data_IF_174014994958
#
_entry.id   IF_174014994958
#
_cell.length_a   1.000
_cell.length_b   1.000
_cell.length_c   1.000
_cell.angle_alpha   90.00
_cell.angle_beta   90.00
_cell.angle_gamma   90.00
#
_symmetry.space_group_name_H-M   'P 1'
#
loop_
_entity.id
_entity.type
_entity.pdbx_description
1 polymer ?
#
# COMPACT_ATOMS: atom_id res chain seq x y z
N UNK A 1 17.50 -41.59 -24.41
CA UNK A 1 16.49 -40.26 -24.31
C UNK A 1 17.25 -39.17 -22.97
N UNK A 2 16.74 -37.97 -23.69
CA UNK A 2 17.65 -37.32 -22.87
C UNK A 2 16.62 -36.49 -23.03
N UNK A 3 15.48 -35.57 -21.53
CA UNK A 3 14.85 -34.23 -21.75
C UNK A 3 15.84 -32.99 -22.16
N UNK A 4 15.23 -32.31 -23.29
CA UNK A 4 16.04 -31.05 -23.88
C UNK A 4 15.62 -30.02 -22.64
N UNK A 5 16.94 -29.24 -22.07
CA UNK A 5 16.76 -28.09 -21.57
C UNK A 5 16.12 -26.98 -22.54
N UNK A 6 15.35 -26.81 -22.33
CA UNK A 6 14.41 -25.28 -23.09
C UNK A 6 15.45 -23.98 -22.89
N UNK A 7 15.95 -23.72 -23.57
CA UNK A 7 16.99 -22.29 -22.83
C UNK A 7 15.93 -21.40 -23.40
N UNK A 8 15.62 -20.67 -22.05
CA UNK A 8 14.75 -19.67 -22.02
C UNK A 8 15.30 -18.60 -22.53
N UNK A 9 14.66 -17.88 -24.02
CA UNK A 9 15.30 -16.90 -24.36
C UNK A 9 15.26 -15.59 -23.75
N UNK A 10 16.37 -15.14 -22.57
CA UNK A 10 16.34 -14.04 -22.25
C UNK A 10 16.22 -12.81 -23.20
N UNK A 11 14.98 -12.14 -23.46
CA UNK A 11 15.25 -10.95 -23.83
C UNK A 11 15.92 -10.10 -23.21
N UNK A 12 16.88 -9.46 -23.41
CA UNK A 12 18.09 -8.67 -22.94
C UNK A 12 17.25 -7.57 -22.97
N UNK A 13 16.18 -7.39 -21.78
CA UNK A 13 15.83 -6.23 -21.20
C UNK A 13 17.06 -5.18 -21.01
N UNK A 14 17.10 -4.04 -21.96
CA UNK A 14 18.55 -3.29 -21.66
C UNK A 14 18.33 -2.67 -19.97
N UNK A 15 19.63 -2.98 -19.57
CA UNK A 15 19.69 -2.50 -17.89
C UNK A 15 19.56 -0.73 -18.09
N UNK A 16 18.72 -0.29 -17.32
CA UNK A 16 18.56 1.33 -16.72
C UNK A 16 19.89 1.41 -16.71
N UNK A 17 20.43 2.87 -16.91
CA UNK A 17 21.81 3.03 -16.43
C UNK A 17 21.95 3.19 -15.00
N UNK A 18 21.49 3.13 -14.00
CA UNK A 18 21.08 3.21 -12.58
C UNK A 18 22.05 1.68 -12.62
N UNK A 19 21.45 0.47 -12.79
CA UNK A 19 21.73 -0.84 -13.14
C UNK A 19 22.80 -1.28 -13.44
N UNK A 20 23.44 -0.64 -14.94
CA UNK A 20 24.89 -0.74 -15.20
C UNK A 20 26.22 -0.06 -14.54
N UNK A 21 25.34 1.02 -13.73
CA UNK A 21 26.48 1.69 -12.64
C UNK A 21 26.70 0.74 -11.56
N UNK A 22 25.73 0.22 -11.16
CA UNK A 22 25.52 -0.99 -9.89
C UNK A 22 25.88 -2.17 -10.37
N UNK A 23 26.10 -2.42 -11.62
CA UNK A 23 26.70 -3.78 -11.71
C UNK A 23 28.33 -3.31 -11.90
N UNK A 24 29.03 -2.30 -12.56
CA UNK A 24 30.48 -1.82 -12.41
C UNK A 24 31.03 -1.50 -10.96
N UNK A 25 30.26 -1.10 -9.82
CA UNK A 25 30.02 -0.90 -8.77
C UNK A 25 30.42 -2.93 -8.08
N UNK A 26 29.87 -3.68 -8.49
CA UNK A 26 29.93 -4.97 -7.91
C UNK A 26 30.81 -5.27 -8.85
N UNK A 27 30.96 -5.32 -9.64
CA UNK A 27 32.49 -5.79 -10.34
C UNK A 27 33.66 -5.64 -9.53
N UNK A 28 33.87 -4.46 -8.82
CA UNK A 28 35.05 -4.13 -8.15
C UNK A 28 34.72 -4.36 -6.47
N UNK A 29 33.17 -5.21 -6.80
CA UNK A 29 33.47 -5.88 -4.78
C UNK A 29 32.31 -5.15 -4.32
N UNK A 30 31.66 -4.44 -4.52
CA UNK A 30 30.26 -3.62 -3.57
C UNK A 30 29.71 -4.61 -4.14
N UNK A 31 28.77 -4.86 -2.57
CA UNK A 31 27.63 -5.29 -2.39
C UNK A 31 26.42 -4.59 -2.82
N UNK A 32 24.99 -5.28 -3.04
CA UNK A 32 24.07 -4.24 -3.31
C UNK A 32 23.68 -3.71 -1.85
N UNK A 33 24.18 -3.94 -1.10
CA UNK A 33 23.92 -3.90 0.26
C UNK A 33 24.71 -2.20 0.96
N UNK A 34 25.93 -2.39 0.29
CA UNK A 34 26.49 -1.27 0.29
C UNK A 34 26.87 -0.09 -0.48
N UNK A 35 26.26 -0.21 -1.66
CA UNK A 35 25.50 0.57 -2.63
C UNK A 35 24.03 1.30 -2.27
N UNK A 36 23.18 0.00 -1.63
CA UNK A 36 22.54 0.82 -1.05
C UNK A 36 22.96 1.93 0.23
N UNK A 37 23.78 1.38 1.24
CA UNK A 37 24.17 2.51 1.98
C UNK A 37 25.00 3.53 1.57
N UNK A 38 25.81 3.56 0.78
CA UNK A 38 26.43 4.67 0.28
C UNK A 38 25.36 5.82 -0.64
N UNK A 39 24.27 5.42 -1.69
CA UNK A 39 22.92 6.35 -1.03
C UNK A 39 21.65 6.47 -0.17
N UNK A 40 22.13 6.38 1.22
CA UNK A 40 21.28 6.71 1.87
C UNK A 40 20.22 5.60 1.73
N UNK A 41 19.91 4.30 0.76
CA UNK A 41 18.44 4.11 0.72
C UNK A 41 18.93 2.46 1.34
N UNK A 42 17.53 1.91 1.31
CA UNK A 42 17.58 0.08 1.29
C UNK A 42 17.94 -0.86 0.15
N UNK A 43 18.42 -1.42 0.07
CA UNK A 43 18.45 -2.92 -0.39
C UNK A 43 17.67 -3.05 -1.55
N UNK A 44 16.82 -3.40 -0.70
CA UNK A 44 15.22 -3.68 -2.30
C UNK A 44 15.32 -2.79 -3.17
N UNK A 45 15.99 -1.25 -3.05
CA UNK A 45 15.80 -0.40 -4.01
C UNK A 45 16.82 -0.40 -5.08
N UNK A 46 17.88 -1.04 -4.88
CA UNK A 46 19.24 -1.37 -5.74
C UNK A 46 18.50 -2.72 -6.32
N UNK A 47 17.52 -3.48 -5.66
CA UNK A 47 17.41 -4.96 -6.68
C UNK A 47 16.40 -4.27 -7.31
N UNK A 48 15.28 -3.01 -7.22
CA UNK A 48 14.65 -2.50 -7.85
C UNK A 48 15.21 -1.81 -9.43
N UNK A 49 16.47 -1.08 -9.24
CA UNK A 49 16.53 -0.91 -10.59
C UNK A 49 16.82 -1.93 -11.66
N UNK A 50 17.43 -3.18 -11.23
CA UNK A 50 16.72 -4.25 -12.18
C UNK A 50 15.73 -4.85 -12.47
N UNK A 51 14.63 -4.70 -11.84
CA UNK A 51 13.68 -4.92 -11.91
C UNK A 51 12.41 -4.38 -12.14
N UNK A 52 12.81 -3.29 -11.88
CA UNK A 52 11.58 -2.51 -12.01
C UNK A 52 12.25 -1.12 -12.56
N UNK A 53 12.75 -0.63 -13.32
CA UNK A 53 13.38 0.09 -14.22
C UNK A 53 13.96 1.93 -12.87
N UNK A 54 13.88 1.64 -12.04
CA UNK A 54 14.03 2.38 -11.21
C UNK A 54 15.57 3.29 -11.53
N UNK A 55 15.53 4.13 -10.64
CA UNK A 55 17.09 4.54 -10.13
C UNK A 55 17.54 5.60 -10.87
N UNK A 56 16.85 6.37 -11.63
CA UNK A 56 16.86 7.58 -12.71
C UNK A 56 17.82 8.86 -11.13
N UNK A 57 17.17 9.08 -10.11
CA UNK A 57 17.07 9.73 -9.48
C UNK A 57 18.63 9.86 -8.73
N UNK A 58 19.13 8.59 -8.35
CA UNK A 58 20.56 8.15 -8.41
C UNK A 58 21.89 7.62 -9.54
N UNK A 59 21.43 8.13 -10.69
CA UNK A 59 22.17 7.84 -11.48
C UNK A 59 23.50 8.77 -11.80
N UNK A 60 23.63 9.92 -10.66
CA UNK A 60 24.34 11.33 -11.06
C UNK A 60 25.20 10.86 -9.85
N UNK A 61 24.64 10.35 -9.02
CA UNK A 61 25.34 9.72 -7.38
C UNK A 61 26.35 8.31 -7.50
N UNK A 62 25.75 7.56 -8.24
CA UNK A 62 26.57 6.44 -8.49
C UNK A 62 27.56 6.89 -9.63
N UNK A 63 27.49 7.71 -11.00
CA UNK A 63 28.47 8.19 -11.51
C UNK A 63 29.98 8.61 -10.72
N UNK A 64 29.38 9.47 -9.74
CA UNK A 64 30.39 10.09 -9.04
C UNK A 64 31.01 8.60 -8.21
N UNK A 65 30.29 8.12 -7.52
CA UNK A 65 30.76 7.21 -6.77
C UNK A 65 31.96 6.37 -7.54
N UNK A 66 31.57 5.87 -8.71
CA UNK A 66 32.29 4.91 -9.33
C UNK A 66 33.35 5.77 -10.06
N UNK A 67 33.74 6.90 -10.14
CA UNK A 67 35.05 8.13 -10.48
C UNK A 67 35.37 7.61 -9.43
N UNK A 68 35.30 8.15 -7.92
CA UNK A 68 36.03 7.93 -7.13
C UNK A 68 36.12 6.67 -6.60
N UNK A 69 36.10 5.61 -7.10
CA UNK A 69 36.40 4.30 -7.04
C UNK A 69 37.71 4.23 -7.86
N UNK A 70 37.19 4.57 -9.08
CA UNK A 70 37.96 3.93 -10.33
C UNK A 70 39.15 5.27 -10.34
N UNK A 71 39.17 6.16 -10.21
CA UNK A 71 40.14 7.05 -10.68
C UNK A 71 40.83 7.81 -9.13
N UNK A 72 39.81 7.84 -8.37
CA UNK A 72 40.35 8.41 -6.68
C UNK A 72 40.75 7.86 -5.66
N UNK A 73 40.67 5.83 -6.40
CA UNK A 73 41.01 4.74 -5.33
C UNK A 73 40.34 4.73 -4.08
N UNK A 74 39.37 5.74 -3.60
CA UNK A 74 38.65 5.86 -2.67
C UNK A 74 37.97 4.54 -2.41
N UNK A 75 38.18 3.79 -1.41
CA UNK A 75 37.38 2.31 -0.45
C UNK A 75 36.36 2.53 0.20
N UNK A 76 36.53 3.66 1.43
CA UNK A 76 35.76 3.86 2.63
C UNK A 76 34.41 3.78 1.96
N UNK A 77 33.74 3.45 2.06
CA UNK A 77 32.09 3.34 2.36
C UNK A 77 31.79 4.56 3.06
N UNK A 78 31.88 5.58 3.83
CA UNK A 78 31.56 6.28 4.45
C UNK A 78 32.11 7.88 3.57
N UNK A 79 33.20 7.71 3.00
CA UNK A 79 33.72 8.73 2.04
C UNK A 79 32.75 8.67 0.99
N UNK A 80 32.53 7.73 -0.04
CA UNK A 80 31.70 6.81 -0.84
C UNK A 80 30.62 7.84 -0.63
N UNK A 81 29.87 7.37 0.71
CA UNK A 81 28.32 8.33 1.12
C UNK A 81 28.53 9.72 1.13
N UNK A 82 29.31 10.20 1.46
CA UNK A 82 29.65 11.61 1.47
C UNK A 82 29.42 12.40 0.19
N UNK A 83 29.71 11.51 -1.05
CA UNK A 83 30.26 12.15 -2.50
C UNK A 83 28.96 12.04 -2.94
N UNK A 84 28.04 10.62 -2.81
CA UNK A 84 27.19 10.49 -2.72
C UNK A 84 25.74 11.60 -2.80
N UNK A 85 26.15 11.76 -0.88
CA UNK A 85 24.94 12.33 -0.42
C UNK A 85 25.17 13.76 -1.52
N UNK A 86 25.91 14.64 -2.28
CA UNK A 86 25.92 15.56 -3.10
C UNK A 86 25.01 15.70 -3.90
N UNK A 87 24.62 14.37 -4.36
CA UNK A 87 23.54 14.30 -5.50
C UNK A 87 22.14 13.80 -5.07
N UNK A 88 22.42 13.12 -3.98
CA UNK A 88 20.58 12.62 -3.74
C UNK A 88 20.09 13.65 -2.63
N UNK A 89 18.67 13.97 -3.42
CA UNK A 89 17.88 14.54 -2.78
C UNK A 89 16.94 13.50 -1.92
N UNK A 90 16.38 13.41 -0.93
CA UNK A 90 15.27 13.10 0.14
C UNK A 90 14.09 13.72 -0.88
N UNK A 91 12.69 13.26 -1.16
CA UNK A 91 12.25 13.61 -1.35
C UNK A 91 11.06 14.52 -0.27
N UNK A 92 10.99 16.16 0.18
CA UNK A 92 10.00 16.64 0.71
C UNK A 92 8.76 17.02 0.98
N UNK A 93 7.93 17.44 1.62
CA UNK A 93 6.48 17.72 1.62
C UNK A 93 6.49 18.95 1.18
N UNK A 94 5.22 19.21 1.32
CA UNK A 94 5.22 20.93 0.43
C UNK A 94 5.78 21.71 1.80
N UNK A 95 5.35 21.14 2.91
CA UNK A 95 5.86 22.40 4.21
C UNK A 95 7.54 21.97 4.46
N UNK A 96 8.59 21.38 2.99
CA UNK A 96 9.97 21.10 3.64
C UNK A 96 10.13 20.45 4.21
N UNK A 97 8.91 19.28 4.82
CA UNK A 97 9.15 18.60 6.04
C UNK A 97 9.82 16.76 5.07
N UNK A 98 10.66 15.91 5.43
CA UNK A 98 11.19 14.86 5.21
C UNK A 98 9.53 13.69 4.94
N UNK A 99 9.59 13.93 3.26
CA UNK A 99 8.68 12.92 2.93
C UNK A 99 8.69 11.26 3.35
N UNK A 100 7.73 10.69 4.46
CA UNK A 100 7.38 9.75 4.79
C UNK A 100 7.71 8.62 3.47
N UNK A 101 7.79 7.51 3.66
CA UNK A 101 8.02 5.95 2.93
C UNK A 101 6.35 6.27 2.85
N UNK A 102 5.44 5.97 1.73
CA UNK A 102 4.19 5.32 1.91
C UNK A 102 4.48 4.02 2.78
N UNK A 103 4.31 3.67 3.42
CA UNK A 103 3.83 2.24 4.27
C UNK A 103 2.29 2.65 4.14
N UNK A 104 1.77 1.55 3.53
CA UNK A 104 0.31 1.06 3.59
C UNK A 104 -0.09 0.57 5.10
N UNK A 105 0.39 1.89 6.20
CA UNK A 105 0.29 1.30 6.98
C UNK A 105 -1.34 2.03 7.47
N UNK A 106 -2.65 1.19 8.11
CA UNK A 106 -3.70 1.50 8.32
C UNK A 106 -2.89 1.91 10.22
N UNK A 107 -2.98 3.13 10.24
CA UNK A 107 -2.91 4.32 11.34
C UNK A 107 -3.60 4.91 11.39
N UNK A 108 -3.93 4.92 13.15
CA UNK A 108 -5.13 6.03 14.08
C UNK A 108 -3.72 7.34 14.29
N UNK A 109 -3.85 8.53 13.55
CA UNK A 109 -3.73 9.46 14.10
C UNK A 109 -3.40 9.87 15.30
N UNK A 110 -2.91 10.90 15.97
CA UNK A 110 -2.89 11.59 17.30
C UNK A 110 -4.13 12.20 17.47
N UNK A 111 -4.93 12.53 16.19
CA UNK A 111 -6.04 13.19 16.76
C UNK A 111 -7.24 12.43 16.28
N UNK A 112 -6.89 11.13 16.46
CA UNK A 112 -8.10 9.86 16.76
C UNK A 112 -8.52 9.85 15.38
N UNK A 113 -8.09 9.81 14.64
CA UNK A 113 -8.44 9.86 12.60
C UNK A 113 -7.68 8.53 12.36
N UNK A 114 -8.47 7.30 12.01
CA UNK A 114 -7.44 6.59 10.81
C UNK A 114 -8.13 5.66 9.80
N UNK A 115 -7.35 5.65 8.90
CA UNK A 115 -7.81 5.26 7.89
C UNK A 115 -7.26 3.72 7.01
N UNK A 116 -7.96 3.01 6.85
CA UNK A 116 -7.31 1.55 6.07
C UNK A 116 -7.75 1.21 5.03
N UNK A 117 -7.41 0.61 3.95
CA UNK A 117 -7.57 0.34 2.08
C UNK A 117 -7.09 -0.51 1.74
N UNK A 118 -8.05 -1.55 1.24
CA UNK A 118 -7.72 -3.01 0.93
C UNK A 118 -8.43 -3.22 -0.19
N UNK A 119 -7.59 -4.09 -1.40
CA UNK A 119 -7.96 -4.34 -3.07
C UNK A 119 -7.85 -5.75 -2.73
N UNK A 120 -8.49 -6.11 -3.85
CA UNK A 120 -8.60 -8.12 -4.11
C UNK A 120 -8.18 -9.02 -3.59
N UNK A 121 -6.55 -8.92 -3.38
CA UNK A 121 -5.35 -9.52 -3.37
C UNK A 121 -6.09 -9.93 -1.86
N UNK A 122 -6.02 -8.64 -0.86
CA UNK A 122 -5.89 -9.03 0.38
C UNK A 122 -7.48 -9.04 0.86
N UNK A 123 -8.38 -9.23 0.12
CA UNK A 123 -10.01 -9.60 0.20
C UNK A 123 -9.95 -11.18 0.39
N UNK A 124 -8.80 -11.79 -0.23
CA UNK A 124 -8.76 -13.56 -0.57
C UNK A 124 -8.54 -13.64 1.10
N UNK A 125 -7.30 -13.24 1.51
CA UNK A 125 -6.81 -13.43 2.93
C UNK A 125 -7.91 -12.59 3.99
N UNK A 126 -8.82 -12.28 3.88
CA UNK A 126 -9.63 -11.86 4.82
C UNK A 126 -9.37 -10.44 5.27
N UNK A 127 -8.60 -10.01 4.59
CA UNK A 127 -8.21 -8.22 4.98
C UNK A 127 -7.54 -7.88 6.22
N UNK A 128 -7.06 -9.28 6.80
CA UNK A 128 -6.94 -9.03 8.44
C UNK A 128 -5.91 -8.11 8.54
N UNK A 129 -5.46 -7.63 7.83
CA UNK A 129 -4.33 -6.36 7.88
C UNK A 129 -5.37 -5.37 8.66
N UNK A 130 -6.11 -4.80 8.15
CA UNK A 130 -7.79 -3.95 8.65
C UNK A 130 -7.77 -4.04 10.73
N UNK A 131 -7.55 -5.23 10.55
CA UNK A 131 -8.01 -5.64 12.28
C UNK A 131 -7.59 -4.79 12.97
N UNK A 132 -6.16 -4.62 12.76
CA UNK A 132 -5.22 -3.77 14.08
C UNK A 132 -5.56 -2.09 14.09
N UNK A 133 -6.54 -1.58 13.40
CA UNK A 133 -6.73 -0.68 12.85
C UNK A 133 -8.56 -0.71 14.16
N UNK A 134 -9.26 -1.53 13.60
CA UNK A 134 -10.62 -1.68 13.88
C UNK A 134 -10.33 -1.87 15.34
N UNK A 135 -9.63 -2.84 16.14
CA UNK A 135 -8.73 -2.94 17.49
C UNK A 135 -8.77 -1.67 18.16
N UNK A 136 -7.46 -1.11 17.63
CA UNK A 136 -7.43 -0.15 18.40
C UNK A 136 -8.23 1.13 18.72
N UNK A 137 -9.00 1.56 17.42
CA UNK A 137 -10.24 1.96 17.49
C UNK A 137 -11.29 1.62 18.28
N UNK A 138 -11.68 0.22 18.83
CA UNK A 138 -12.79 -0.17 19.52
C UNK A 138 -11.83 0.37 20.93
N UNK A 139 -10.46 0.34 20.90
CA UNK A 139 -9.97 0.31 22.89
C UNK A 139 -9.95 2.00 22.96
N UNK A 140 -9.94 2.72 21.92
CA UNK A 140 -10.01 4.51 22.04
C UNK A 140 -11.71 4.88 22.01
N UNK A 141 -12.36 3.80 21.89
CA UNK A 141 -14.00 3.91 21.87
C UNK A 141 -14.71 4.99 20.42
N UNK A 142 -13.73 4.99 19.19
CA UNK A 142 -13.95 5.51 18.51
C UNK A 142 -15.70 4.78 17.23
N UNK A 143 -15.75 5.94 16.46
CA UNK A 143 -16.63 5.73 15.27
C UNK A 143 -15.94 5.18 14.31
N UNK A 144 -16.50 4.13 13.53
CA UNK A 144 -16.58 3.59 12.24
C UNK A 144 -16.98 3.79 11.22
N UNK A 145 -16.76 3.82 9.90
CA UNK A 145 -17.35 3.88 8.83
C UNK A 145 -16.57 2.98 7.76
N UNK A 146 -17.00 2.19 6.93
CA UNK A 146 -16.61 1.32 5.78
C UNK A 146 -17.11 1.79 3.89
N UNK A 147 -16.24 1.77 3.21
CA UNK A 147 -17.22 1.41 2.15
C UNK A 147 -16.20 0.48 1.04
N UNK A 148 -17.36 -0.13 0.48
CA UNK A 148 -16.98 -1.22 -0.49
C UNK A 148 -17.35 -1.16 -2.07
N UNK A 149 -16.58 -2.13 -2.49
CA UNK A 149 -17.03 -2.08 -3.68
C UNK A 149 -17.06 -3.49 -4.11
N UNK A 150 -18.36 -3.62 -5.09
CA UNK A 150 -18.67 -5.08 -5.85
C UNK A 150 -19.49 -4.62 -6.81
N UNK A 151 -20.24 -6.14 -7.82
CA UNK A 151 -20.66 -5.93 -8.97
C UNK A 151 -21.81 -5.15 -8.24
N UNK A 152 -21.96 -4.36 -9.49
CA UNK A 152 -23.77 -3.67 -9.49
C UNK A 152 -24.99 -4.29 -9.23
N UNK A 153 -24.99 -5.56 -9.76
CA UNK A 153 -26.07 -6.86 -9.40
C UNK A 153 -25.97 -7.28 -8.33
N UNK A 154 -24.54 -7.21 -7.28
CA UNK A 154 -24.59 -7.93 -6.39
C UNK A 154 -25.85 -6.77 -5.19
N UNK A 155 -25.93 -5.93 -5.61
CA UNK A 155 -26.79 -4.80 -4.40
C UNK A 155 -28.28 -5.04 -4.73
N UNK A 156 -28.72 -5.03 -3.21
CA UNK A 156 -30.29 -5.45 -3.46
C UNK A 156 -31.08 -4.41 -3.56
N UNK A 157 -30.84 -3.27 -3.30
CA UNK A 157 -31.17 -1.68 -3.19
C UNK A 157 -30.11 -0.78 -4.54
N UNK A 158 -31.51 0.30 -5.03
CA UNK A 158 -30.90 0.93 -5.88
C UNK A 158 -29.62 1.88 -5.82
N UNK A 159 -29.12 2.01 -6.59
CA UNK A 159 -27.78 2.91 -6.10
C UNK A 159 -28.67 4.66 -5.68
N UNK A 160 -27.69 5.02 -4.69
CA UNK A 160 -28.37 5.94 -3.58
C UNK A 160 -29.01 5.70 -2.91
N UNK A 161 -30.03 4.70 -2.81
CA UNK A 161 -31.04 4.59 -1.68
C UNK A 161 -30.92 5.30 -0.46
N UNK A 162 -32.00 5.66 0.46
CA UNK A 162 -31.87 5.93 2.13
C UNK A 162 -31.81 4.57 2.61
N UNK A 163 -32.61 3.13 1.80
CA UNK A 163 -32.76 2.08 3.19
C UNK A 163 -31.60 1.33 2.68
N UNK A 164 -30.39 1.57 1.78
CA UNK A 164 -29.13 1.26 1.74
C UNK A 164 -27.96 1.83 2.58
N UNK A 165 -28.20 3.12 2.49
CA UNK A 165 -26.78 3.34 3.12
C UNK A 165 -27.16 4.83 3.87
N UNK A 166 -28.14 4.63 5.05
CA UNK A 166 -28.92 5.67 5.79
C UNK A 166 -28.01 7.00 6.22
N UNK A 167 -28.01 8.16 5.66
CA UNK A 167 -27.38 9.62 5.82
C UNK A 167 -26.19 9.57 4.83
N UNK A 168 -25.81 8.71 3.63
CA UNK A 168 -25.28 8.94 2.87
C UNK A 168 -26.08 8.57 1.38
N UNK A 169 -26.36 9.71 0.73
CA UNK A 169 -27.57 9.44 0.17
C UNK A 169 -26.62 9.64 -1.61
N UNK A 170 -24.79 10.39 -1.45
CA UNK A 170 -24.25 10.40 -2.54
C UNK A 170 -23.19 10.21 -2.87
N UNK A 171 -22.60 9.08 -1.82
CA UNK A 171 -21.44 8.54 -1.61
C UNK A 171 -21.58 6.88 -2.63
N UNK A 172 -22.22 6.71 -3.80
CA UNK A 172 -22.13 6.11 -4.81
C UNK A 172 -21.08 6.23 -6.11
N UNK A 173 -19.88 5.56 -6.29
CA UNK A 173 -19.01 5.68 -7.20
C UNK A 173 -19.60 4.58 -8.51
N UNK A 174 -20.02 4.96 -9.25
CA UNK A 174 -20.59 3.96 -10.10
C UNK A 174 -19.24 3.74 -11.25
N UNK A 175 -18.23 2.99 -11.29
CA UNK A 175 -17.57 2.51 -12.82
C UNK A 175 -17.55 2.29 -13.24
N UNK A 176 -16.66 2.22 -14.81
CA UNK A 176 -17.26 1.31 -16.14
C UNK A 176 -17.25 0.00 -16.42
N UNK A 177 -16.41 -0.65 -15.38
CA UNK A 177 -16.57 -1.71 -15.17
C UNK A 177 -17.17 -2.80 -14.32
N UNK A 178 -18.23 -1.75 -14.17
CA UNK A 178 -19.85 -2.48 -13.77
C UNK A 178 -19.67 -2.93 -12.61
N UNK A 179 -18.99 -2.59 -12.05
CA UNK A 179 -18.72 -2.37 -10.05
C UNK A 179 -19.38 -0.91 -9.84
N UNK A 180 -19.46 -1.11 -8.49
CA UNK A 180 -20.31 0.49 -7.72
C UNK A 180 -19.39 0.07 -6.69
N UNK A 181 -19.45 1.51 -5.97
CA UNK A 181 -18.34 1.57 -4.88
C UNK A 181 -19.82 2.11 -3.31
N UNK A 182 -19.85 1.58 -2.34
CA UNK A 182 -20.91 2.20 -1.61
C UNK A 182 -20.36 2.78 -0.18
N UNK A 183 -20.67 3.58 0.48
CA UNK A 183 -20.18 3.77 1.89
C UNK A 183 -21.16 3.41 2.87
N UNK A 184 -20.83 2.85 4.02
CA UNK A 184 -21.54 2.75 5.60
C UNK A 184 -21.22 3.51 6.01
N UNK A 185 -22.08 4.70 6.84
CA UNK A 185 -21.47 5.64 8.00
C UNK A 185 -20.43 6.73 7.77
N UNK A 186 -20.50 7.68 8.06
CA UNK A 186 -19.85 8.81 7.78
C UNK A 186 -19.65 9.54 9.01
N UNK A 187 -18.75 10.34 9.12
CA UNK A 187 -18.59 11.83 10.30
C UNK A 187 -19.97 12.44 10.06
N UNK A 188 -20.44 12.60 9.40
CA UNK A 188 -21.44 13.82 9.21
C UNK A 188 -22.43 13.33 9.70
N UNK A 189 -22.91 12.01 9.39
CA UNK A 189 -24.36 10.85 9.38
C UNK A 189 -24.29 10.18 10.50
N UNK A 190 -23.45 9.99 11.19
CA UNK A 190 -23.13 8.87 11.92
C UNK A 190 -22.57 7.54 11.08
N UNK A 191 -21.61 6.81 12.15
CA UNK A 191 -21.07 5.64 12.48
C UNK A 191 -21.33 4.94 13.13
N UNK A 192 -20.80 3.43 13.08
CA UNK A 192 -20.75 2.25 14.02
C UNK A 192 -20.06 2.40 15.09
N UNK A 193 -20.44 1.83 15.98
CA UNK A 193 -19.70 1.61 17.25
C UNK A 193 -18.12 0.73 16.62
N UNK A 194 -17.03 1.16 17.24
CA UNK A 194 -16.16 0.30 16.96
C UNK A 194 -15.93 -0.59 17.74
N UNK A 195 -16.30 -0.50 19.10
CA UNK A 195 -16.01 -2.21 19.91
C UNK A 195 -17.52 -3.07 18.93
N UNK A 196 -18.44 -2.28 18.39
CA UNK A 196 -18.64 -3.54 18.24
C UNK A 196 -18.82 -3.98 17.18
N UNK A 197 -18.55 -3.50 16.02
CA UNK A 197 -17.57 -4.06 14.82
C UNK A 197 -16.46 -4.92 14.80
N UNK A 198 -15.76 -4.65 16.01
CA UNK A 198 -14.62 -5.51 16.44
C UNK A 198 -14.87 -6.80 16.98
N UNK A 199 -16.35 -6.94 17.57
CA UNK A 199 -16.79 -8.20 18.34
C UNK A 199 -17.13 -8.96 16.86
N UNK A 200 -17.30 -8.19 16.06
CA UNK A 200 -17.80 -8.95 14.57
C UNK A 200 -16.62 -9.49 13.85
N UNK A 201 -15.50 -8.80 14.10
CA UNK A 201 -14.52 -9.19 13.33
C UNK A 201 -13.41 -9.98 13.89
N UNK A 202 -13.98 -10.07 15.70
CA UNK A 202 -13.50 -11.37 16.21
C UNK A 202 -14.39 -12.77 16.14
N UNK A 203 -15.55 -12.24 16.07
CA UNK A 203 -16.91 -13.44 15.91
C UNK A 203 -16.28 -14.03 14.28
N UNK A 204 -15.57 -13.39 13.30
CA UNK A 204 -15.44 -14.33 12.08
C UNK A 204 -13.70 -14.54 11.72
N UNK A 205 -13.52 -14.73 13.33
CA UNK A 205 -12.10 -15.19 13.29
C UNK A 205 -10.84 -14.44 12.95
N UNK A 206 -10.92 -13.04 13.13
CA UNK A 206 -10.52 -12.10 12.71
C UNK A 206 -10.58 -11.67 10.82
N UNK A 207 -11.56 -12.52 10.46
CA UNK A 207 -11.47 -11.93 8.46
C UNK A 207 -12.36 -10.92 8.41
N UNK A 208 -11.99 -9.49 8.33
CA UNK A 208 -12.55 -8.53 8.52
C UNK A 208 -13.43 -8.10 6.92
N UNK A 209 -13.04 -9.12 5.97
CA UNK A 209 -14.03 -8.59 4.66
C UNK A 209 -15.14 -10.26 5.37
N UNK A 210 -15.21 -11.34 5.74
CA UNK A 210 -16.35 -11.73 6.08
C UNK A 210 -16.93 -11.54 7.39
N UNK A 211 -16.05 -10.23 8.04
CA UNK A 211 -17.20 -9.52 8.62
C UNK A 211 -18.21 -8.82 8.31
N UNK A 212 -17.87 -7.47 7.40
CA UNK A 212 -18.12 -7.00 6.68
C UNK A 212 -19.51 -7.77 5.72
N UNK A 213 -18.95 -8.27 4.96
CA UNK A 213 -19.80 -8.95 4.10
C UNK A 213 -21.13 -9.70 5.03
N UNK A 214 -20.75 -10.36 5.94
CA UNK A 214 -21.93 -11.01 6.87
C UNK A 214 -22.77 -9.75 7.32
N UNK A 215 -22.57 -8.93 7.46
CA UNK A 215 -23.15 -7.35 8.02
C UNK A 215 -24.37 -7.18 7.09
N UNK A 216 -23.45 -6.71 5.77
CA UNK A 216 -24.21 -6.37 4.47
C UNK A 216 -25.39 -7.28 4.40
N UNK A 217 -25.34 -8.56 4.12
CA UNK A 217 -25.72 -9.49 4.00
C UNK A 217 -27.37 -9.67 5.07
N UNK A 218 -27.04 -9.67 6.33
CA UNK A 218 -28.28 -9.93 7.88
C UNK A 218 -28.66 -8.61 7.55
N UNK A 219 -27.93 -7.33 6.64
CA UNK A 219 -28.93 -5.92 6.82
C UNK A 219 -29.42 -5.86 5.28
N UNK A 220 -29.66 -6.60 4.59
CA UNK A 220 -30.03 -6.56 3.08
C UNK A 220 -29.94 -5.93 2.35
N UNK A 221 -28.42 -5.60 1.91
CA UNK A 221 -27.95 -4.80 1.47
C UNK A 221 -27.02 -4.99 0.26
N UNK A 222 -26.64 -6.80 -0.01
CA UNK A 222 -26.04 -7.01 -0.62
C UNK A 222 -26.69 -8.56 -0.79
N UNK A 223 -26.41 -9.64 -2.14
CA UNK A 223 -27.18 -10.89 -2.03
C UNK A 223 -25.56 -11.48 -0.94
N UNK A 224 -26.85 -12.89 -0.91
CA UNK A 224 -25.37 -13.86 -0.11
C UNK A 224 -24.19 -14.40 -0.95
N UNK A 225 -24.00 -13.91 -2.07
CA UNK A 225 -23.46 -14.46 -3.15
C UNK A 225 -22.51 -12.93 -3.94
N UNK A 226 -22.72 -12.69 -3.12
CA UNK A 226 -21.86 -11.29 -3.86
C UNK A 226 -20.48 -11.05 -3.23
N UNK A 227 -19.70 -10.62 -3.64
CA UNK A 227 -18.16 -10.46 -3.70
C UNK A 227 -17.49 -9.26 -3.38
N UNK A 228 -17.07 -8.91 -2.47
CA UNK A 228 -16.59 -7.45 -2.21
C UNK A 228 -15.21 -7.98 -2.67
N UNK A 229 -14.90 -6.58 -3.83
CA UNK A 229 -13.41 -6.46 -4.73
C UNK A 229 -12.49 -5.42 -4.14
N UNK A 230 -13.28 -4.51 -3.15
CA UNK A 230 -12.34 -3.65 -2.40
C UNK A 230 -12.88 -3.38 -0.80
N UNK A 231 -12.18 -2.83 -0.19
CA UNK A 231 -13.03 -2.48 1.45
C UNK A 231 -11.85 -1.10 1.95
N UNK A 232 -12.32 -0.48 2.49
CA UNK A 232 -12.39 0.50 3.35
C UNK A 232 -12.86 0.77 4.25
N UNK A 233 -11.61 1.52 5.35
CA UNK A 233 -12.23 1.09 7.03
C UNK A 233 -12.04 2.84 7.11
N UNK A 234 -13.01 3.71 7.70
CA UNK A 234 -12.49 5.13 8.12
C UNK A 234 -12.85 5.09 10.08
N UNK A 235 -11.56 5.76 11.15
CA UNK A 235 -12.39 5.88 12.05
C UNK A 235 -12.24 7.32 12.62
N UNK A 236 -12.79 7.71 13.68
CA UNK A 236 -12.99 8.91 13.99
C UNK A 236 -13.56 9.23 15.68
N UNK A 237 -12.83 9.96 16.17
CA UNK A 237 -13.70 10.39 17.38
C UNK A 237 -15.24 11.08 17.26
N UNK A 238 -16.22 10.56 18.09
CA UNK A 238 -17.60 11.33 17.71
C UNK A 238 -16.87 12.62 18.37
N UNK A 239 -18.03 13.74 17.67
CA UNK A 239 -17.98 15.14 18.36
C UNK A 239 -19.33 14.93 19.41
#
# INVERSE_FOLDING_TARGET
MTPGRRRHATSQRSLNEAARLADRLQAVGYTKRDIARIIDRDPSLVSQFYTKNKGAAFVTALREVLAAVETGGITDLTELAAIAARHTRRRTTASGTRARVRTKAVLITPTGTGTGRVGAQAIASGSTRLRPLIAEAARQGLRLAFTVRLAKTGYLHPAGSRTDSPGIRRDVIQRADHTEERSYGSAQTGGFDAADFARRVDAAGGDVTTAVHRWLVETGRIRPDAHILHLEVRTWRPR
#
